data_IF_301537775093
#
_entry.id   IF_301537775093
#
_cell.length_a   1.000
_cell.length_b   1.000
_cell.length_c   1.000
_cell.angle_alpha   90.00
_cell.angle_beta   90.00
_cell.angle_gamma   90.00
#
_symmetry.space_group_name_H-M   'P 1'
#
loop_
_entity.id
_entity.type
_entity.pdbx_description
1 polymer ?
#
# COMPACT_ATOMS: atom_id res chain seq x y z
N UNK A 1 70.67 55.04 -36.39
CA UNK A 1 70.38 56.46 -35.89
C UNK A 1 71.09 56.91 -34.84
N UNK A 2 72.05 57.40 -34.41
CA UNK A 2 72.59 57.85 -33.24
C UNK A 2 72.35 58.99 -32.63
N UNK A 3 71.40 59.31 -31.60
CA UNK A 3 71.12 60.75 -30.85
C UNK A 3 72.38 60.43 -29.49
N UNK A 4 73.58 61.03 -30.05
CA UNK A 4 74.32 61.35 -28.89
C UNK A 4 73.51 62.54 -28.04
N UNK A 5 73.28 62.72 -26.93
CA UNK A 5 72.87 64.01 -25.99
C UNK A 5 74.52 64.33 -25.45
N UNK A 6 74.92 65.49 -25.46
CA UNK A 6 76.41 65.94 -24.84
C UNK A 6 75.61 66.65 -23.89
N UNK A 7 76.52 67.71 -23.09
CA UNK A 7 76.78 68.35 -22.42
C UNK A 7 76.85 67.62 -20.61
N UNK A 8 77.74 67.75 -20.01
CA UNK A 8 78.11 69.17 -18.86
C UNK A 8 79.41 69.10 -18.66
N UNK A 9 80.10 70.12 -19.09
CA UNK A 9 81.28 70.07 -18.66
C UNK A 9 81.38 70.84 -16.87
N UNK A 10 82.15 70.27 -16.31
CA UNK A 10 82.08 70.70 -14.69
C UNK A 10 82.43 72.20 -15.27
N UNK A 11 82.41 72.82 -14.36
CA UNK A 11 83.16 74.39 -13.83
C UNK A 11 83.89 73.95 -12.93
N UNK A 12 85.29 74.62 -13.24
CA UNK A 12 85.96 73.64 -12.01
C UNK A 12 86.60 74.66 -11.03
N UNK A 13 86.12 74.18 -10.11
CA UNK A 13 86.38 75.10 -8.74
C UNK A 13 88.03 75.60 -8.16
N UNK A 14 88.19 76.71 -8.89
CA UNK A 14 89.03 77.50 -8.68
C UNK A 14 89.72 77.49 -6.96
N UNK A 15 90.39 76.54 -6.67
CA UNK A 15 90.91 76.59 -5.36
C UNK A 15 92.38 78.25 -5.12
N UNK A 16 91.23 78.84 -4.07
CA UNK A 16 92.54 80.09 -3.82
C UNK A 16 93.17 79.56 -2.51
N UNK A 17 94.60 79.15 -3.15
CA UNK A 17 95.82 79.07 -1.61
C UNK A 17 96.53 80.03 -1.32
N UNK A 18 96.27 80.44 -0.04
CA UNK A 18 97.15 80.61 0.63
C UNK A 18 98.94 80.87 0.18
N UNK A 19 99.82 81.93 -0.25
CA UNK A 19 101.34 81.61 -0.38
C UNK A 19 101.90 81.34 1.20
N UNK A 20 102.89 80.29 1.04
CA UNK A 20 103.16 79.46 2.21
C UNK A 20 104.58 80.15 2.39
N UNK A 21 104.73 81.49 2.28
CA UNK A 21 106.01 82.16 2.50
C UNK A 21 106.23 82.38 3.96
N UNK A 22 107.84 81.73 4.39
CA UNK A 22 107.83 81.65 5.63
C UNK A 22 108.51 83.45 6.04
N UNK A 23 107.99 84.72 5.49
CA UNK A 23 108.25 85.95 6.33
C UNK A 23 107.24 86.50 6.15
N UNK A 24 106.08 86.96 6.83
CA UNK A 24 105.47 87.52 6.53
C UNK A 24 103.99 86.84 6.00
N UNK A 25 103.30 87.59 6.22
CA UNK A 25 101.87 86.75 5.25
C UNK A 25 101.69 87.61 3.99
N UNK A 26 102.22 86.52 3.12
CA UNK A 26 102.04 87.20 1.39
C UNK A 26 100.53 87.53 1.40
N UNK A 27 100.19 88.54 0.53
CA UNK A 27 98.84 88.60 0.62
C UNK A 27 98.19 88.49 -1.01
N UNK A 28 99.38 87.80 -1.61
CA UNK A 28 98.72 87.20 -2.76
C UNK A 28 98.16 85.49 -2.91
N UNK A 29 97.04 85.54 -3.23
CA UNK A 29 96.79 83.84 -3.13
C UNK A 29 96.81 83.34 -4.60
N UNK A 30 97.26 81.66 -4.43
CA UNK A 30 97.51 81.17 -5.40
C UNK A 30 95.93 80.35 -5.88
N UNK A 31 95.65 80.89 -7.83
CA UNK A 31 95.17 80.12 -7.91
C UNK A 31 95.44 79.06 -8.59
N UNK A 32 94.66 77.57 -7.99
CA UNK A 32 95.10 76.68 -8.55
C UNK A 32 93.75 75.49 -9.18
N UNK A 33 94.40 75.42 -10.72
CA UNK A 33 93.08 74.68 -11.34
C UNK A 33 92.56 72.85 -11.47
N UNK A 34 93.25 72.63 -10.22
CA UNK A 34 93.07 71.57 -9.76
C UNK A 34 93.94 70.15 -10.28
N UNK A 35 94.42 70.72 -10.97
CA UNK A 35 95.92 69.34 -12.03
C UNK A 35 97.39 69.31 -11.33
N UNK A 36 97.29 68.16 -11.10
CA UNK A 36 98.79 67.85 -10.22
C UNK A 36 99.04 68.20 -9.05
N UNK A 37 100.12 68.10 -8.39
CA UNK A 37 100.06 68.57 -7.37
C UNK A 37 100.29 70.44 -6.85
N UNK A 38 99.34 70.70 -6.07
CA UNK A 38 99.19 72.30 -5.85
C UNK A 38 100.92 73.21 -5.57
N UNK A 39 101.12 73.86 -6.48
CA UNK A 39 102.16 75.15 -5.65
C UNK A 39 102.03 76.11 -4.50
N UNK A 40 102.88 75.57 -3.68
CA UNK A 40 103.22 76.47 -2.70
C UNK A 40 103.67 77.43 -2.24
N UNK A 41 103.64 78.17 -3.27
CA UNK A 41 104.47 79.64 -3.62
C UNK A 41 103.80 80.47 -4.59
N UNK A 42 103.55 81.65 -4.45
CA UNK A 42 102.65 82.52 -5.82
C UNK A 42 104.11 82.42 -7.15
N UNK A 43 105.32 82.58 -6.53
CA UNK A 43 106.29 82.61 -7.89
C UNK A 43 106.16 84.49 -7.98
N UNK A 44 105.85 85.32 -7.87
CA UNK A 44 105.87 86.28 -8.06
C UNK A 44 106.65 87.20 -6.78
N UNK A 45 107.24 88.46 -7.32
CA UNK A 45 108.07 89.46 -6.36
C UNK A 45 107.70 90.22 -5.29
N UNK A 46 107.69 89.74 -4.24
CA UNK A 46 107.17 90.56 -2.99
C UNK A 46 108.74 90.74 -2.44
N UNK A 47 108.29 92.17 -2.13
CA UNK A 47 109.05 93.01 -1.08
C UNK A 47 111.01 92.62 -1.89
N UNK A 48 110.86 92.83 -3.13
CA UNK A 48 112.06 92.57 -3.82
C UNK A 48 112.69 90.97 -4.09
N UNK A 49 111.83 90.37 -3.23
CA UNK A 49 112.51 88.34 -3.63
C UNK A 49 111.37 87.53 -4.31
N UNK A 50 111.77 86.91 -5.58
CA UNK A 50 111.22 85.73 -6.23
C UNK A 50 110.52 84.81 -5.10
N UNK A 51 109.00 84.54 -4.67
CA UNK A 51 108.50 83.69 -4.08
C UNK A 51 108.80 82.37 -4.63
N UNK A 52 109.36 81.36 -5.06
CA UNK A 52 110.11 80.68 -5.08
C UNK A 52 110.54 79.29 -4.39
N UNK A 53 110.37 78.04 -4.39
CA UNK A 53 110.96 76.86 -3.34
C UNK A 53 112.60 77.78 -2.93
N UNK A 54 113.10 77.73 -3.77
CA UNK A 54 114.89 78.12 -3.16
C UNK A 54 114.71 79.70 -2.96
N UNK A 55 114.37 80.02 -3.45
CA UNK A 55 114.15 81.64 -1.93
C UNK A 55 113.53 81.19 -0.46
N UNK A 56 112.39 80.74 -0.56
CA UNK A 56 111.78 80.38 0.46
C UNK A 56 112.99 79.61 1.11
N UNK A 57 113.50 78.48 1.23
CA UNK A 57 114.70 77.65 1.63
C UNK A 57 115.72 78.90 2.00
N UNK A 58 116.28 79.70 1.22
CA UNK A 58 117.24 80.60 1.21
C UNK A 58 116.60 81.85 2.31
N UNK A 59 115.35 82.01 2.20
CA UNK A 59 114.44 83.31 3.33
C UNK A 59 114.47 82.00 5.09
N UNK A 60 114.15 81.32 4.83
CA UNK A 60 114.55 80.30 6.29
C UNK A 60 116.20 80.09 6.41
N UNK A 61 116.81 80.24 5.69
CA UNK A 61 118.15 80.16 6.61
C UNK A 61 118.57 81.66 6.81
N UNK A 62 118.09 82.45 6.18
CA UNK A 62 118.65 84.32 6.10
C UNK A 62 119.70 84.53 5.71
N UNK A 63 119.63 83.78 4.01
CA UNK A 63 120.80 84.05 3.24
C UNK A 63 120.94 84.82 2.05
N UNK A 64 119.62 85.87 1.85
CA UNK A 64 119.07 86.70 0.96
C UNK A 64 119.81 87.93 0.93
N UNK A 65 120.89 87.81 -0.19
CA UNK A 65 121.64 89.38 0.04
C UNK A 65 121.82 89.33 -1.74
N UNK A 66 122.09 91.16 -2.37
CA UNK A 66 121.82 91.28 -3.46
C UNK A 66 123.70 91.91 -3.91
N UNK A 67 123.55 91.13 -5.28
CA UNK A 67 125.42 91.57 -5.93
C UNK A 67 125.68 91.86 -7.51
N UNK A 68 126.54 92.51 -7.71
CA UNK A 68 126.33 92.88 -9.24
C UNK A 68 128.09 92.96 -9.42
N UNK A 69 129.00 92.75 -11.02
CA UNK A 69 129.72 93.19 -11.59
C UNK A 69 131.19 92.60 -11.97
N UNK A 70 131.65 92.76 -13.25
CA UNK A 70 132.97 91.70 -13.72
C UNK A 70 134.12 93.18 -14.23
N UNK A 71 135.54 92.88 -14.90
CA UNK A 71 135.95 93.58 -15.43
C UNK A 71 137.11 92.86 -16.22
N UNK A 72 138.06 93.61 -17.82
CA UNK A 72 139.25 92.75 -18.38
C UNK A 72 139.92 94.15 -18.79
N UNK A 73 141.16 93.70 -19.21
CA UNK A 73 142.36 94.72 -20.14
C UNK A 73 143.27 94.35 -21.03
N UNK A 74 143.96 95.33 -21.56
CA UNK A 74 144.43 95.03 -22.66
C UNK A 74 146.16 95.88 -22.88
N UNK A 75 146.89 96.15 -24.10
CA UNK A 75 148.05 95.79 -24.08
C UNK A 75 148.89 96.89 -24.89
N UNK A 76 150.16 97.07 -24.89
CA UNK A 76 151.23 98.11 -25.69
C UNK A 76 152.57 97.31 -26.61
N UNK A 77 153.12 98.07 -27.31
CA UNK A 77 154.10 97.63 -28.28
C UNK A 77 155.44 97.01 -27.89
N UNK A 78 156.51 96.86 -28.58
CA UNK A 78 157.96 96.22 -28.32
C UNK A 78 158.80 95.98 -29.15
N UNK A 79 160.31 96.32 -28.79
CA UNK A 79 161.49 96.17 -30.15
C UNK A 79 161.98 95.51 -30.77
N UNK A 80 162.54 95.29 -31.85
CA UNK A 80 162.76 94.37 -32.83
C UNK A 80 164.01 93.38 -32.09
N UNK A 81 164.86 93.64 -31.25
CA UNK A 81 164.84 92.03 -30.72
C UNK A 81 164.20 91.20 -30.39
N UNK A 82 163.07 91.52 -29.73
CA UNK A 82 161.93 90.96 -29.22
C UNK A 82 160.96 90.68 -30.18
N UNK A 83 161.39 91.00 -31.91
CA UNK A 83 160.72 90.75 -32.91
C UNK A 83 161.44 89.45 -33.44
N UNK A 84 162.86 89.62 -32.99
CA UNK A 84 163.72 87.93 -33.57
C UNK A 84 163.33 86.89 -32.32
N UNK A 85 163.31 87.21 -30.87
CA UNK A 85 162.84 86.18 -29.92
C UNK A 85 161.47 86.00 -30.19
N UNK A 86 160.88 86.62 -30.77
CA UNK A 86 159.50 86.58 -31.05
C UNK A 86 159.56 85.46 -32.54
N UNK A 87 160.36 85.64 -33.24
CA UNK A 87 160.43 84.56 -34.38
C UNK A 87 160.68 83.60 -34.43
N UNK A 88 161.93 82.90 -32.84
CA UNK A 88 162.08 82.13 -32.83
C UNK A 88 161.21 81.35 -32.01
N UNK A 89 160.29 81.98 -31.36
CA UNK A 89 159.35 81.53 -30.02
C UNK A 89 158.01 81.10 -31.23
N UNK A 90 158.07 82.26 -32.52
CA UNK A 90 156.97 81.63 -33.09
C UNK A 90 156.95 80.66 -34.30
N UNK A 91 158.19 80.58 -34.55
CA UNK A 91 159.07 78.78 -34.81
C UNK A 91 158.76 77.80 -34.36
N UNK A 92 159.12 77.96 -33.07
CA UNK A 92 159.39 76.94 -31.87
C UNK A 92 157.76 76.70 -31.27
N UNK A 93 157.27 78.03 -31.61
CA UNK A 93 155.41 77.78 -31.12
C UNK A 93 154.75 77.05 -32.46
N UNK A 94 154.94 77.28 -33.43
CA UNK A 94 154.61 76.89 -34.67
C UNK A 94 154.87 75.12 -34.78
N UNK A 95 155.85 74.78 -34.45
CA UNK A 95 156.65 73.89 -34.69
C UNK A 95 155.81 73.05 -33.01
N UNK A 96 155.84 73.27 -32.03
CA UNK A 96 155.31 72.89 -30.80
C UNK A 96 153.36 72.86 -31.02
N UNK A 97 152.60 73.31 -32.26
CA UNK A 97 151.37 72.91 -32.61
C UNK A 97 151.40 72.34 -33.64
N UNK A 98 152.43 72.14 -34.71
CA UNK A 98 152.55 71.36 -36.14
C UNK A 98 152.38 69.61 -35.10
N UNK A 99 153.42 69.50 -34.18
CA UNK A 99 153.43 68.56 -32.90
C UNK A 99 152.17 68.33 -32.37
N UNK A 100 151.55 68.98 -31.59
CA UNK A 100 150.38 69.00 -31.52
C UNK A 100 149.60 68.58 -32.04
N UNK A 101 148.98 68.95 -33.58
CA UNK A 101 148.26 68.88 -34.53
C UNK A 101 148.41 67.15 -35.00
N UNK A 102 149.58 67.12 -35.35
CA UNK A 102 150.42 66.12 -35.34
C UNK A 102 149.99 64.58 -34.34
N UNK A 103 150.11 65.26 -33.25
CA UNK A 103 149.74 64.11 -31.89
C UNK A 103 148.19 64.12 -32.21
N UNK A 104 147.28 65.05 -32.20
CA UNK A 104 145.57 64.83 -32.03
C UNK A 104 145.38 64.36 -33.40
N UNK A 105 145.77 64.49 -34.78
CA UNK A 105 145.30 63.67 -35.77
C UNK A 105 145.71 62.35 -35.86
N UNK A 106 147.31 61.88 -35.17
CA UNK A 106 147.14 60.44 -34.71
C UNK A 106 146.20 60.27 -33.84
N UNK A 107 146.07 60.63 -32.65
CA UNK A 107 144.63 60.17 -31.58
C UNK A 107 143.77 60.36 -32.35
N UNK A 108 142.91 61.02 -33.11
CA UNK A 108 141.70 60.99 -34.34
C UNK A 108 141.99 59.67 -35.46
N UNK A 109 143.08 59.54 -35.85
CA UNK A 109 143.54 58.00 -36.73
C UNK A 109 143.16 56.91 -35.77
N UNK A 110 144.04 56.98 -34.62
CA UNK A 110 143.45 55.73 -33.89
C UNK A 110 142.00 55.63 -33.28
N UNK A 111 141.46 56.42 -32.67
CA UNK A 111 140.22 56.68 -32.51
C UNK A 111 139.44 55.80 -32.93
N UNK A 112 139.42 56.58 -34.39
CA UNK A 112 138.81 56.09 -35.94
C UNK A 112 139.30 54.72 -36.61
N UNK A 113 140.36 54.33 -36.52
CA UNK A 113 141.22 52.94 -36.33
C UNK A 113 140.27 51.82 -35.96
N UNK A 114 140.19 52.74 -34.26
CA UNK A 114 139.53 51.33 -33.49
C UNK A 114 137.97 51.77 -33.77
N UNK A 115 137.19 52.76 -33.60
CA UNK A 115 135.93 52.49 -34.24
C UNK A 115 135.76 51.66 -35.31
N UNK A 116 136.57 51.99 -36.55
CA UNK A 116 136.39 50.93 -38.02
C UNK A 116 137.17 49.34 -37.74
N UNK A 117 137.70 49.48 -36.61
CA UNK A 117 138.09 48.03 -35.96
C UNK A 117 136.88 47.00 -35.49
N UNK A 118 136.04 47.63 -34.13
CA UNK A 118 134.87 47.34 -33.83
C UNK A 118 133.49 47.45 -34.55
N UNK A 119 133.50 48.71 -35.26
CA UNK A 119 132.22 48.36 -36.57
C UNK A 119 132.68 47.83 -37.75
N UNK A 120 134.13 46.78 -38.26
CA UNK A 120 134.04 46.44 -39.21
C UNK A 120 134.62 44.53 -38.71
N UNK A 121 134.59 44.62 -37.28
CA UNK A 121 134.98 43.00 -37.03
C UNK A 121 133.94 42.37 -37.63
N UNK A 122 133.85 41.14 -38.12
CA UNK A 122 133.24 40.14 -38.39
C UNK A 122 132.71 39.35 -37.17
N UNK A 123 133.56 39.20 -36.60
CA UNK A 123 133.37 38.31 -35.07
C UNK A 123 132.18 38.33 -33.90
N UNK A 124 132.47 40.19 -34.05
CA UNK A 124 131.14 40.75 -33.43
C UNK A 124 130.41 40.76 -33.59
N UNK A 125 129.93 41.09 -34.66
CA UNK A 125 128.91 41.09 -35.73
C UNK A 125 128.43 39.69 -36.20
N UNK A 126 128.92 38.67 -36.25
CA UNK A 126 128.57 37.06 -36.20
C UNK A 126 127.92 37.36 -34.80
N UNK A 127 128.60 37.57 -33.60
CA UNK A 127 127.81 36.90 -32.32
C UNK A 127 127.03 37.43 -31.94
N UNK A 128 126.75 38.74 -32.57
CA UNK A 128 125.45 39.95 -32.28
C UNK A 128 124.29 39.20 -33.55
N UNK A 129 124.85 38.97 -34.52
CA UNK A 129 123.39 38.28 -35.49
C UNK A 129 123.21 36.74 -34.39
N UNK A 130 124.29 36.04 -33.98
CA UNK A 130 124.06 35.01 -33.54
C UNK A 130 123.15 35.18 -31.91
N UNK A 131 123.56 36.10 -31.35
CA UNK A 131 122.58 36.83 -30.54
C UNK A 131 121.10 36.52 -30.47
N UNK A 132 120.94 37.49 -31.51
CA UNK A 132 119.59 38.10 -32.41
C UNK A 132 118.66 36.84 -32.49
N UNK A 133 119.54 35.68 -33.51
CA UNK A 133 118.87 34.14 -34.11
C UNK A 133 118.72 34.07 -32.50
N UNK A 134 119.09 33.72 -31.42
CA UNK A 134 118.65 33.00 -30.17
C UNK A 134 117.57 33.83 -29.83
N UNK A 135 117.33 34.83 -29.44
CA UNK A 135 116.14 35.23 -28.91
C UNK A 135 115.63 35.34 -29.83
N UNK A 136 115.36 35.13 -30.74
CA UNK A 136 113.93 35.33 -31.71
C UNK A 136 113.41 33.93 -32.12
N UNK A 137 114.42 33.37 -31.98
CA UNK A 137 113.72 31.54 -31.80
C UNK A 137 113.05 31.64 -30.69
N UNK A 138 113.93 31.82 -29.27
CA UNK A 138 113.01 32.13 -27.78
C UNK A 138 112.01 32.68 -28.01
N UNK A 139 111.60 33.70 -28.89
CA UNK A 139 110.19 34.31 -28.67
C UNK A 139 109.17 33.53 -29.77
N UNK A 140 110.24 33.24 -31.02
CA UNK A 140 109.20 31.75 -31.70
C UNK A 140 108.58 30.93 -30.84
N UNK A 141 109.42 30.00 -30.12
CA UNK A 141 109.16 28.66 -29.59
C UNK A 141 107.95 29.27 -28.62
N UNK A 142 108.16 30.63 -27.21
CA UNK A 142 107.03 31.26 -26.90
C UNK A 142 105.91 31.54 -27.31
N UNK A 143 105.89 32.04 -28.60
CA UNK A 143 104.65 32.40 -29.40
C UNK A 143 103.85 30.92 -29.87
N UNK A 144 104.87 30.19 -30.37
CA UNK A 144 104.13 28.77 -30.69
C UNK A 144 103.44 28.21 -29.55
N UNK A 145 103.98 28.25 -28.17
CA UNK A 145 103.71 26.98 -27.17
C UNK A 145 102.59 27.94 -26.46
N UNK A 146 102.36 29.51 -26.31
CA UNK A 146 101.40 30.31 -26.49
C UNK A 146 99.87 29.89 -27.39
N UNK A 147 100.37 29.97 -28.87
CA UNK A 147 99.14 29.48 -29.72
C UNK A 147 99.38 28.03 -29.64
N UNK A 148 99.49 27.07 -28.95
CA UNK A 148 99.02 25.65 -28.90
C UNK A 148 97.97 25.77 -27.51
N UNK A 149 98.67 26.39 -26.48
CA UNK A 149 98.04 26.30 -25.40
C UNK A 149 96.60 26.96 -25.50
N UNK A 150 96.36 28.23 -26.56
CA UNK A 150 94.74 28.73 -26.80
C UNK A 150 94.19 27.70 -27.52
N UNK A 151 95.10 27.26 -28.69
CA UNK A 151 94.31 25.99 -29.47
C UNK A 151 93.57 25.20 -28.65
N UNK A 152 94.44 24.26 -27.35
CA UNK A 152 94.36 23.59 -26.66
C UNK A 152 92.73 24.12 -25.67
N UNK A 153 93.24 25.34 -25.30
CA UNK A 153 91.71 26.24 -24.79
C UNK A 153 90.65 25.88 -25.18
N UNK A 154 90.77 26.74 -26.56
CA UNK A 154 89.33 26.67 -27.04
C UNK A 154 88.85 25.29 -27.90
N UNK A 155 89.32 24.13 -28.00
CA UNK A 155 88.91 22.68 -28.25
C UNK A 155 88.44 22.46 -27.48
N UNK A 156 89.00 22.48 -25.76
CA UNK A 156 88.45 22.09 -24.46
C UNK A 156 86.89 23.19 -24.10
N UNK A 157 86.89 24.36 -24.59
CA UNK A 157 85.50 24.86 -24.43
C UNK A 157 84.52 24.67 -25.60
N UNK A 158 84.76 24.07 -26.86
CA UNK A 158 84.19 23.61 -27.62
C UNK A 158 83.59 22.58 -27.27
N UNK A 159 84.32 21.68 -26.95
CA UNK A 159 83.86 19.89 -26.30
C UNK A 159 82.90 20.05 -24.76
N UNK A 160 83.32 20.90 -23.81
CA UNK A 160 82.58 21.40 -23.17
C UNK A 160 81.05 22.28 -23.55
N UNK A 161 81.35 22.84 -24.85
CA UNK A 161 79.42 23.86 -25.08
C UNK A 161 79.14 22.55 -25.90
N UNK A 162 79.40 21.48 -26.48
CA UNK A 162 78.66 20.21 -27.17
C UNK A 162 78.04 19.33 -26.04
N UNK A 163 79.32 18.95 -25.32
CA UNK A 163 78.71 18.40 -24.12
C UNK A 163 77.47 19.15 -23.00
N UNK A 164 77.31 20.62 -22.84
CA UNK A 164 76.38 20.86 -22.24
C UNK A 164 75.33 21.32 -23.44
N UNK A 165 75.17 21.20 -24.50
CA UNK A 165 74.07 21.00 -26.02
C UNK A 165 73.39 19.80 -25.81
N UNK A 166 74.09 18.61 -25.62
CA UNK A 166 73.80 17.45 -25.20
C UNK A 166 73.29 17.22 -24.26
N UNK A 167 73.82 17.61 -22.69
CA UNK A 167 72.66 17.46 -21.33
C UNK A 167 71.82 18.02 -21.92
N UNK A 168 71.51 19.13 -21.97
CA UNK A 168 70.04 20.38 -22.48
C UNK A 168 69.20 19.29 -23.19
N UNK A 169 69.75 18.71 -24.36
CA UNK A 169 68.85 18.14 -25.26
C UNK A 169 68.41 16.55 -24.93
N UNK A 170 69.39 16.24 -24.03
CA UNK A 170 68.84 14.98 -23.00
C UNK A 170 67.88 15.34 -22.63
N UNK A 171 67.93 16.98 -21.02
CA UNK A 171 67.22 17.20 -20.07
C UNK A 171 65.58 17.84 -21.30
N UNK A 172 65.53 18.23 -21.83
CA UNK A 172 64.82 18.77 -22.63
C UNK A 172 63.52 17.58 -23.25
N UNK A 173 64.38 16.22 -23.67
CA UNK A 173 63.37 15.13 -24.17
C UNK A 173 62.78 14.44 -22.83
N UNK A 174 63.71 14.58 -22.08
CA UNK A 174 63.03 13.84 -20.90
C UNK A 174 61.80 14.82 -20.31
N UNK A 175 61.60 15.76 -20.35
CA UNK A 175 60.60 16.64 -19.84
C UNK A 175 59.46 16.37 -20.89
N UNK A 176 59.55 16.32 -22.20
CA UNK A 176 59.02 16.32 -23.28
C UNK A 176 57.77 15.13 -22.51
N UNK A 177 59.07 13.66 -22.36
CA UNK A 177 57.92 12.43 -22.11
C UNK A 177 57.78 12.85 -21.20
N UNK A 178 57.86 13.01 -20.04
CA UNK A 178 56.98 13.48 -18.43
C UNK A 178 55.97 13.96 -18.51
N UNK A 179 55.93 15.26 -19.66
CA UNK A 179 54.77 15.64 -19.78
C UNK A 179 53.60 15.11 -20.66
N UNK A 180 54.35 14.30 -21.53
CA UNK A 180 53.05 13.11 -22.38
C UNK A 180 52.65 11.82 -21.52
N UNK A 181 53.76 11.25 -20.31
CA UNK A 181 53.21 10.13 -19.77
C UNK A 181 52.45 10.82 -18.53
N UNK A 182 52.54 12.56 -17.62
CA UNK A 182 51.09 13.11 -16.95
C UNK A 182 50.04 13.01 -17.81
N UNK A 183 49.75 13.49 -18.94
CA UNK A 183 48.67 14.11 -19.77
C UNK A 183 47.65 12.54 -20.46
N UNK A 184 48.95 11.66 -20.44
CA UNK A 184 48.06 10.19 -20.33
C UNK A 184 47.50 9.72 -19.47
N UNK A 185 48.55 10.11 -17.87
CA UNK A 185 47.82 9.61 -16.83
C UNK A 185 46.22 10.69 -16.50
N UNK A 186 46.42 11.81 -16.78
CA UNK A 186 45.46 12.31 -16.28
C UNK A 186 44.10 12.05 -17.55
N UNK A 187 44.09 12.12 -18.72
CA UNK A 187 43.42 11.15 -19.64
C UNK A 187 42.83 9.99 -18.83
N UNK A 188 43.30 9.01 -18.56
CA UNK A 188 43.24 7.76 -17.73
C UNK A 188 42.81 8.07 -16.81
N UNK A 189 43.18 8.73 -16.00
CA UNK A 189 41.73 9.55 -15.03
C UNK A 189 40.83 9.63 -14.65
N UNK A 190 40.50 10.60 -16.01
CA UNK A 190 39.93 11.55 -15.97
C UNK A 190 38.36 10.69 -16.98
N UNK A 191 38.91 9.40 -17.63
CA UNK A 191 38.16 8.68 -18.40
C UNK A 191 37.63 7.35 -17.20
N UNK A 192 38.32 7.43 -16.31
CA UNK A 192 37.87 6.39 -14.99
C UNK A 192 36.79 6.96 -14.26
N UNK A 193 37.23 8.43 -13.85
CA UNK A 193 36.14 9.21 -13.59
C UNK A 193 34.59 9.11 -14.12
N UNK A 194 34.53 9.07 -15.24
CA UNK A 194 33.64 8.97 -16.12
C UNK A 194 32.65 7.63 -16.01
N UNK A 195 33.35 6.81 -16.41
CA UNK A 195 33.27 5.52 -16.22
C UNK A 195 32.37 5.30 -14.64
N UNK A 196 33.12 5.76 -13.54
CA UNK A 196 32.74 5.71 -12.00
C UNK A 196 31.31 6.00 -12.37
N UNK A 197 31.48 7.67 -12.92
CA UNK A 197 29.96 8.24 -12.47
C UNK A 197 29.09 7.36 -13.40
N UNK A 198 28.95 6.71 -14.74
CA UNK A 198 28.19 5.74 -15.47
C UNK A 198 27.75 4.81 -14.45
N UNK A 199 28.84 4.35 -13.97
CA UNK A 199 28.01 3.25 -12.87
C UNK A 199 27.05 3.17 -12.03
N UNK A 200 28.03 4.63 -11.13
CA UNK A 200 27.05 5.12 -10.08
C UNK A 200 25.53 5.46 -10.58
N UNK A 201 25.60 6.06 -12.00
CA UNK A 201 23.63 6.26 -12.54
C UNK A 201 23.36 4.90 -12.47
N UNK A 202 23.60 4.15 -12.93
CA UNK A 202 23.60 2.79 -13.31
C UNK A 202 22.83 1.74 -11.99
N UNK A 203 23.40 2.41 -10.94
CA UNK A 203 23.29 1.30 -9.92
C UNK A 203 22.27 1.92 -9.02
N UNK A 204 22.39 3.07 -9.08
CA UNK A 204 20.95 4.59 -8.81
C UNK A 204 19.98 4.04 -9.22
N UNK A 205 19.58 4.11 -10.57
CA UNK A 205 18.51 3.36 -11.55
C UNK A 205 18.19 2.39 -10.90
N UNK A 206 19.19 1.35 -11.23
CA UNK A 206 18.73 -0.34 -10.33
C UNK A 206 18.15 -0.23 -9.55
N UNK A 207 18.69 0.49 -8.33
CA UNK A 207 17.73 0.61 -6.93
C UNK A 207 16.92 0.88 -6.93
N UNK A 208 16.57 2.24 -7.93
CA UNK A 208 14.97 2.98 -7.68
C UNK A 208 14.21 1.41 -8.81
N UNK A 209 14.46 1.24 -9.24
CA UNK A 209 13.72 -0.12 -10.15
C UNK A 209 13.42 -1.36 -9.46
N UNK A 210 14.58 -2.21 -8.32
CA UNK A 210 14.31 -2.81 -7.21
C UNK A 210 13.57 -1.58 -6.36
N UNK A 211 13.17 -0.95 -6.30
CA UNK A 211 12.32 -0.16 -5.20
C UNK A 211 10.93 -0.58 -6.04
N UNK A 212 10.87 -0.15 -6.72
CA UNK A 212 9.45 -0.32 -7.42
C UNK A 212 8.67 -1.45 -7.56
N UNK A 213 9.79 -2.43 -8.10
CA UNK A 213 9.20 -3.88 -8.16
C UNK A 213 8.78 -4.21 -6.80
N UNK A 214 9.75 -4.43 -5.68
CA UNK A 214 9.43 -4.30 -4.16
C UNK A 214 7.95 -4.05 -3.89
N UNK A 215 7.86 -2.42 -4.24
CA UNK A 215 6.22 -1.93 -3.77
C UNK A 215 5.16 -2.43 -4.74
N UNK A 216 5.64 -2.59 -5.95
CA UNK A 216 4.29 -3.07 -7.15
C UNK A 216 3.90 -4.82 -6.21
N UNK A 217 4.85 -5.60 -5.63
CA UNK A 217 5.06 -6.93 -5.40
C UNK A 217 4.13 -6.61 -4.10
N UNK A 218 4.20 -5.54 -3.39
CA UNK A 218 3.74 -5.61 -2.05
C UNK A 218 2.20 -5.01 -2.41
N UNK A 219 1.82 -4.14 -3.24
CA UNK A 219 0.58 -4.11 -3.54
C UNK A 219 -0.24 -5.25 -4.07
N UNK A 220 0.75 -5.93 -5.12
CA UNK A 220 -0.16 -6.95 -5.49
C UNK A 220 -0.39 -8.04 -4.26
N UNK A 221 0.73 -8.99 -3.25
CA UNK A 221 0.15 -8.98 -2.33
C UNK A 221 -0.95 -8.87 -1.65
N UNK A 222 -1.32 -7.62 -0.91
CA UNK A 222 -2.37 -6.82 -0.40
C UNK A 222 -3.45 -7.13 -1.58
N UNK A 223 -3.51 -6.90 -2.63
CA UNK A 223 -4.59 -7.21 -3.40
C UNK A 223 -5.06 -9.02 -3.38
N UNK A 224 -3.97 -9.51 -3.12
CA UNK A 224 -4.03 -11.57 -2.78
C UNK A 224 -4.91 -11.67 -1.36
N UNK A 225 -4.21 -11.46 -0.92
CA UNK A 225 -5.14 -11.18 0.86
C UNK A 225 -5.82 -10.63 1.16
N UNK A 226 -6.24 -9.55 0.67
CA UNK A 226 -8.14 -9.15 -0.18
C UNK A 226 -8.99 -9.86 -0.88
N UNK A 227 -8.85 -10.66 -1.62
CA UNK A 227 -9.61 -11.40 -2.54
C UNK A 227 -9.40 -12.47 -1.97
N UNK A 228 -8.55 -12.96 -1.05
CA UNK A 228 -8.78 -14.30 -0.36
C UNK A 228 -10.04 -14.03 1.21
N UNK A 229 -9.54 -12.77 1.41
CA UNK A 229 -10.67 -12.51 2.24
C UNK A 229 -12.24 -12.73 1.87
N UNK A 230 -12.42 -11.73 1.13
CA UNK A 230 -13.37 -11.74 -0.22
C UNK A 230 -13.95 -13.06 -0.08
N UNK A 231 -13.14 -14.32 -1.02
CA UNK A 231 -13.29 -15.33 -1.06
C UNK A 231 -14.03 -16.36 0.18
N UNK A 232 -12.95 -15.79 1.08
CA UNK A 232 -13.71 -16.61 2.36
C UNK A 232 -15.48 -16.37 2.71
N UNK A 233 -15.32 -14.79 2.81
CA UNK A 233 -16.69 -14.29 2.91
C UNK A 233 -17.83 -15.38 2.48
N UNK A 234 -17.74 -14.62 0.72
CA UNK A 234 -18.30 -15.65 -0.26
C UNK A 234 -18.73 -16.86 0.07
N UNK A 235 -17.81 -17.55 0.52
CA UNK A 235 -17.83 -18.72 0.59
C UNK A 235 -18.84 -19.07 1.91
N UNK A 236 -18.72 -18.48 3.18
CA UNK A 236 -19.16 -18.39 4.17
C UNK A 236 -20.76 -17.99 3.89
N UNK A 237 -21.45 -17.13 3.02
CA UNK A 237 -22.52 -16.61 2.60
C UNK A 237 -23.23 -17.22 1.39
N UNK A 238 -22.13 -18.17 1.11
CA UNK A 238 -23.06 -19.21 0.13
C UNK A 238 -23.34 -20.85 0.96
N UNK A 239 -22.80 -20.78 1.85
CA UNK A 239 -22.65 -21.98 2.82
C UNK A 239 -23.75 -21.26 3.62
N UNK A 240 -24.44 -20.52 4.01
CA UNK A 240 -25.75 -19.92 4.82
C UNK A 240 -26.56 -19.99 3.83
N UNK A 241 -26.40 -19.43 2.87
CA UNK A 241 -27.59 -19.16 1.67
C UNK A 241 -28.37 -20.92 1.70
N UNK A 242 -27.17 -21.38 1.41
CA UNK A 242 -27.31 -22.97 1.23
C UNK A 242 -27.86 -23.48 2.44
N UNK A 243 -27.90 -23.71 4.01
CA UNK A 243 -28.45 -23.95 5.35
C UNK A 243 -29.46 -23.26 4.75
N UNK A 244 -30.27 -21.71 4.66
CA UNK A 244 -31.52 -21.21 4.86
C UNK A 244 -32.92 -21.95 3.42
N UNK A 245 -31.80 -22.07 2.42
CA UNK A 245 -32.34 -22.35 1.64
C UNK A 245 -32.94 -24.68 1.69
N UNK A 246 -31.85 -25.21 2.68
CA UNK A 246 -32.21 -26.43 2.63
C UNK A 246 -33.14 -26.76 4.04
N UNK A 247 -33.26 -25.75 4.78
CA UNK A 247 -34.18 -25.42 5.93
C UNK A 247 -35.62 -25.08 5.60
N UNK A 248 -35.42 -24.08 4.42
CA UNK A 248 -36.67 -23.56 3.50
C UNK A 248 -37.97 -24.82 3.48
N UNK A 249 -36.85 -25.26 2.11
CA UNK A 249 -37.53 -26.47 1.73
C UNK A 249 -37.88 -27.59 3.11
N UNK A 250 -37.33 -27.65 3.67
CA UNK A 250 -37.92 -28.83 5.26
C UNK A 250 -39.01 -28.30 5.97
N UNK A 251 -39.25 -26.90 5.66
CA UNK A 251 -40.53 -26.56 6.25
C UNK A 251 -41.67 -26.10 5.27
N UNK A 252 -40.91 -26.18 3.89
CA UNK A 252 -42.47 -26.19 2.99
C UNK A 252 -42.62 -27.80 2.70
N UNK A 253 -41.69 -28.82 2.78
CA UNK A 253 -42.26 -30.65 2.81
C UNK A 253 -42.76 -30.86 4.12
N UNK A 254 -42.74 -30.38 5.26
CA UNK A 254 -43.39 -30.14 6.15
C UNK A 254 -44.70 -29.81 6.20
N UNK A 255 -44.44 -28.32 5.60
CA UNK A 255 -46.42 -28.33 5.22
C UNK A 255 -47.38 -28.31 4.34
N UNK A 256 -46.30 -29.74 2.68
CA UNK A 256 -47.16 -30.46 2.39
C UNK A 256 -47.44 -31.38 3.07
N UNK A 257 -46.71 -32.10 3.91
CA UNK A 257 -47.13 -33.74 4.56
C UNK A 257 -48.44 -32.75 6.12
N UNK A 258 -48.41 -32.00 6.53
CA UNK A 258 -49.51 -31.73 7.31
C UNK A 258 -50.75 -31.61 6.14
N UNK A 259 -50.85 -30.48 5.03
CA UNK A 259 -51.62 -30.67 4.23
C UNK A 259 -52.47 -31.91 3.71
N UNK A 260 -51.34 -32.82 3.52
CA UNK A 260 -51.80 -34.05 2.85
C UNK A 260 -52.55 -34.65 4.00
N UNK A 261 -51.80 -34.67 5.22
CA UNK A 261 -52.84 -35.19 6.65
C UNK A 261 -54.32 -34.91 7.02
N UNK A 262 -54.25 -33.34 6.71
CA UNK A 262 -55.28 -32.70 6.21
C UNK A 262 -56.34 -32.55 5.71
N UNK A 263 -56.05 -33.34 4.24
CA UNK A 263 -56.66 -33.57 3.56
C UNK A 263 -57.25 -35.32 3.82
N UNK A 264 -56.27 -35.93 4.02
CA UNK A 264 -56.34 -37.22 4.61
C UNK A 264 -57.91 -37.34 5.92
N UNK A 265 -57.57 -36.39 6.61
CA UNK A 265 -58.49 -36.41 8.06
C UNK A 265 -60.08 -35.77 7.68
N UNK A 266 -59.83 -34.94 6.67
CA UNK A 266 -61.04 -34.39 5.88
C UNK A 266 -61.85 -35.53 5.04
N UNK A 267 -61.23 -36.40 3.83
CA UNK A 267 -61.81 -37.51 3.48
C UNK A 267 -62.17 -38.26 4.65
N UNK A 268 -61.22 -39.06 5.71
CA UNK A 268 -62.43 -39.38 6.74
C UNK A 268 -63.38 -39.75 7.36
N UNK A 269 -63.26 -37.87 7.77
CA UNK A 269 -64.29 -37.03 7.98
C UNK A 269 -65.39 -37.28 7.37
N UNK A 270 -65.59 -36.75 5.90
CA UNK A 270 -66.21 -37.09 5.15
C UNK A 270 -67.29 -38.38 4.50
N UNK A 271 -66.35 -39.37 5.23
CA UNK A 271 -66.50 -40.71 5.20
C UNK A 271 -67.28 -41.09 5.87
N UNK A 272 -67.10 -40.36 6.97
CA UNK A 272 -67.87 -40.71 8.63
C UNK A 272 -69.13 -40.20 8.42
N UNK A 273 -69.51 -38.93 7.72
CA UNK A 273 -70.36 -38.05 7.79
C UNK A 273 -71.43 -39.11 6.47
N UNK A 274 -70.85 -39.68 5.47
CA UNK A 274 -71.53 -40.72 4.18
C UNK A 274 -71.94 -42.01 5.21
N UNK A 275 -71.55 -42.25 6.20
CA UNK A 275 -71.62 -43.48 7.07
C UNK A 275 -73.09 -42.82 8.14
N UNK A 276 -72.74 -41.35 8.59
CA UNK A 276 -73.97 -41.27 8.88
C UNK A 276 -75.23 -41.15 8.50
N UNK A 277 -75.15 -40.83 7.62
CA UNK A 277 -76.09 -40.21 6.39
C UNK A 277 -77.29 -41.64 6.19
N UNK A 278 -76.34 -42.08 5.48
CA UNK A 278 -76.78 -43.72 5.32
C UNK A 278 -77.41 -44.68 6.85
N UNK A 279 -76.66 -44.25 7.86
CA UNK A 279 -77.08 -45.07 8.51
C UNK A 279 -78.45 -44.04 9.45
N UNK A 280 -78.19 -42.76 8.68
CA UNK A 280 -79.86 -42.12 9.32
C UNK A 280 -80.93 -42.42 7.97
N UNK A 281 -80.78 -42.63 7.19
CA UNK A 281 -81.66 -43.46 5.89
C UNK A 281 -82.18 -44.37 6.11
N UNK A 282 -81.23 -45.10 7.03
CA UNK A 282 -81.78 -46.50 7.04
C UNK A 282 -82.47 -46.36 8.14
N UNK A 283 -82.22 -45.55 9.12
CA UNK A 283 -83.28 -45.35 10.40
C UNK A 283 -84.79 -44.87 10.67
N UNK A 284 -84.45 -43.72 9.18
CA UNK A 284 -85.78 -43.58 8.80
C UNK A 284 -86.82 -44.51 8.18
N UNK A 285 -85.70 -44.95 7.39
CA UNK A 285 -86.89 -45.98 6.00
C UNK A 285 -86.98 -47.01 7.10
N UNK A 286 -86.34 -47.55 8.53
CA UNK A 286 -86.94 -48.56 9.40
C UNK A 286 -87.98 -47.88 10.25
N UNK A 287 -88.23 -46.63 10.56
CA UNK A 287 -89.11 -45.68 11.42
C UNK A 287 -90.20 -45.49 10.56
N UNK A 288 -90.16 -45.18 9.07
CA UNK A 288 -91.14 -45.41 7.78
C UNK A 288 -91.83 -46.58 7.76
N UNK A 289 -91.15 -47.78 7.94
CA UNK A 289 -91.73 -49.27 7.97
C UNK A 289 -92.11 -49.26 9.21
N UNK A 290 -92.06 -48.86 10.54
CA UNK A 290 -92.27 -49.06 11.96
C UNK A 290 -94.03 -48.27 11.62
N UNK A 291 -93.54 -46.69 10.93
CA UNK A 291 -95.20 -45.89 10.95
C UNK A 291 -96.72 -46.88 10.22
N UNK A 292 -95.99 -47.10 9.18
CA UNK A 292 -96.81 -48.12 8.27
C UNK A 292 -97.06 -49.48 8.91
N UNK A 293 -96.39 -50.18 9.56
CA UNK A 293 -96.76 -51.16 10.65
C UNK A 293 -97.79 -50.58 11.63
N UNK A 294 -97.58 -49.60 11.77
CA UNK A 294 -98.53 -48.73 13.24
C UNK A 294 -99.85 -48.57 12.94
N UNK A 295 -99.81 -47.86 11.52
CA UNK A 295 -100.76 -47.45 10.75
C UNK A 295 -101.79 -49.04 10.36
N UNK A 296 -101.15 -49.78 9.84
CA UNK A 296 -102.17 -51.27 9.72
C UNK A 296 -102.47 -51.38 11.07
N UNK A 297 -101.76 -51.46 12.11
CA UNK A 297 -102.55 -51.97 13.64
C UNK A 297 -103.21 -51.16 14.12
N UNK A 298 -103.18 -49.86 13.71
CA UNK A 298 -104.28 -48.66 13.74
C UNK A 298 -105.53 -49.36 12.94
N UNK A 299 -105.37 -49.77 11.60
CA UNK A 299 -106.62 -49.95 10.76
C UNK A 299 -106.88 -51.33 11.30
N UNK A 300 -106.41 -52.49 11.26
CA UNK A 300 -106.95 -53.57 12.26
C UNK A 300 -107.81 -53.27 13.56
N UNK A 301 -107.16 -52.34 14.42
CA UNK A 301 -108.00 -51.89 16.10
C UNK A 301 -109.27 -51.64 15.56
N UNK A 302 -108.96 -50.63 14.38
CA UNK A 302 -110.07 -49.87 13.67
C UNK A 302 -111.15 -51.30 13.38
N UNK A 303 -110.21 -51.90 12.73
CA UNK A 303 -111.96 -53.32 11.67
C UNK A 303 -112.21 -54.00 13.39
N UNK A 304 -110.79 -53.91 14.33
CA UNK A 304 -111.39 -55.08 15.56
C UNK A 304 -113.04 -54.00 16.02
N UNK A 305 -112.45 -53.03 16.35
CA UNK A 305 -113.87 -52.13 17.02
C UNK A 305 -114.74 -51.78 16.29
N UNK A 306 -115.00 -51.88 14.86
CA UNK A 306 -115.88 -51.91 13.87
C UNK A 306 -116.62 -53.18 14.03
N UNK A 307 -115.91 -54.40 13.98
CA UNK A 307 -116.28 -56.21 14.58
C UNK A 307 -116.69 -56.17 15.84
N UNK A 308 -116.52 -55.25 16.49
CA UNK A 308 -116.79 -55.33 18.25
C UNK A 308 -118.51 -54.43 18.29
N UNK A 309 -118.43 -53.70 17.65
CA UNK A 309 -119.76 -53.11 17.66
C UNK A 309 -120.78 -53.82 16.68
N UNK A 310 -120.13 -53.87 15.42
CA UNK A 310 -121.23 -55.63 15.22
C UNK A 310 -121.75 -56.34 15.53
N UNK A 311 -120.59 -57.04 16.34
CA UNK A 311 -120.94 -58.25 17.23
C UNK A 311 -121.60 -57.59 18.57
N UNK A 312 -121.89 -56.47 18.88
CA UNK A 312 -122.48 -55.95 20.03
C UNK A 312 -123.98 -55.37 19.47
N UNK A 313 -124.18 -54.79 18.43
CA UNK A 313 -125.37 -55.09 17.78
C UNK A 313 -125.85 -56.53 17.64
N UNK A 314 -125.23 -57.41 17.13
CA UNK A 314 -126.19 -58.70 17.10
C UNK A 314 -126.26 -59.37 18.45
N UNK A 315 -125.12 -58.98 19.04
CA UNK A 315 -126.12 -59.24 20.64
C UNK A 315 -127.44 -58.63 21.11
N UNK A 316 -127.27 -57.26 20.84
CA UNK A 316 -128.48 -56.25 21.43
C UNK A 316 -129.45 -56.95 20.55
N UNK A 317 -129.84 -57.74 19.14
CA UNK A 317 -130.60 -58.03 18.54
C UNK A 317 -131.10 -59.67 18.90
N UNK A 318 -130.06 -60.29 19.61
CA UNK A 318 -130.39 -61.34 20.04
C UNK A 318 -131.27 -61.01 21.17
N UNK A 319 -130.66 -60.34 22.07
CA UNK A 319 -131.46 -59.70 23.76
C UNK A 319 -132.86 -59.18 23.12
N UNK A 320 -132.90 -58.35 22.35
CA UNK A 320 -134.67 -57.93 21.73
C UNK A 320 -135.30 -59.50 21.19
N UNK A 321 -134.36 -59.85 20.59
CA UNK A 321 -135.23 -61.24 20.46
C UNK A 321 -135.36 -62.44 21.45
N UNK A 322 -134.79 -62.17 22.35
CA UNK A 322 -134.93 -63.06 23.81
C UNK A 322 -136.16 -62.61 24.78
N UNK A 323 -136.07 -61.31 24.53
CA UNK A 323 -136.99 -60.57 25.58
C UNK A 323 -138.66 -60.67 24.60
N UNK A 324 -138.62 -60.82 23.38
CA UNK A 324 -139.47 -60.46 23.02
C UNK A 324 -140.23 -62.47 22.96
N UNK A 325 -139.38 -63.06 22.58
CA UNK A 325 -139.59 -64.49 23.15
C UNK A 325 -140.20 -64.45 24.65
N UNK A 326 -139.70 -64.08 25.41
CA UNK A 326 -140.22 -64.03 26.68
C UNK A 326 -141.05 -63.33 27.03
N UNK A 327 -141.82 -62.30 26.17
CA UNK A 327 -142.73 -61.76 26.05
C UNK A 327 -144.15 -62.54 25.73
N UNK A 328 -143.90 -63.23 24.29
CA UNK A 328 -144.35 -64.41 23.80
C UNK A 328 -144.77 -65.24 24.70
N UNK A 329 -143.96 -66.26 25.54
CA UNK A 329 -144.14 -66.84 26.53
C UNK A 329 -144.90 -66.62 27.82
N UNK A 330 -144.66 -65.39 28.42
CA UNK A 330 -145.91 -64.77 29.40
C UNK A 330 -147.02 -64.54 28.97
N UNK A 331 -147.21 -64.34 27.56
CA UNK A 331 -148.94 -63.99 27.06
C UNK A 331 -149.28 -65.23 27.09
N UNK A 332 -148.51 -66.50 26.55
CA UNK A 332 -149.27 -67.86 26.08
C UNK A 332 -149.56 -68.17 27.51
N UNK A 333 -148.82 -67.98 28.31
CA UNK A 333 -149.53 -68.50 29.97
C UNK A 333 -150.89 -67.40 30.80
N UNK A 334 -150.71 -66.34 30.46
CA UNK A 334 -151.93 -65.76 30.87
C UNK A 334 -152.95 -66.24 30.06
N UNK A 335 -152.96 -66.42 28.87
CA UNK A 335 -154.33 -66.91 28.06
C UNK A 335 -154.78 -68.35 28.53
N UNK A 336 -153.81 -69.33 28.98
CA UNK A 336 -153.93 -70.60 29.49
C UNK A 336 -154.19 -70.44 31.00
N UNK A 337 -153.71 -69.64 31.51
CA UNK A 337 -154.62 -68.92 33.18
C UNK A 337 -156.49 -68.71 32.74
N UNK A 338 -156.29 -67.66 32.01
CA UNK A 338 -157.83 -67.07 31.67
C UNK A 338 -158.89 -67.99 30.95
N UNK A 339 -158.25 -68.88 30.65
CA UNK A 339 -158.64 -70.07 29.90
C UNK A 339 -159.40 -71.04 31.12
N UNK A 340 -158.59 -71.24 31.77
CA UNK A 340 -158.63 -72.43 32.94
C UNK A 340 -159.22 -71.90 33.98
N UNK A 341 -159.64 -70.78 34.24
CA UNK A 341 -160.32 -69.86 35.28
C UNK A 341 -161.60 -69.82 34.61
N UNK A 342 -162.19 -69.28 33.18
CA UNK A 342 -163.24 -69.63 32.26
C UNK A 342 -164.15 -71.09 32.87
N UNK A 343 -163.23 -71.90 32.32
CA UNK A 343 -163.49 -73.36 32.61
C UNK A 343 -164.34 -73.68 34.20
N UNK A 344 -163.24 -72.81 35.35
CA UNK A 344 -163.18 -72.97 36.60
C UNK A 344 -164.49 -72.77 36.93
N UNK A 345 -165.25 -71.21 36.41
CA UNK A 345 -166.34 -70.46 37.01
C UNK A 345 -167.83 -71.31 36.08
N UNK A 346 -167.18 -71.81 34.92
CA UNK A 346 -168.45 -72.94 33.71
C UNK A 346 -168.81 -73.79 34.82
N UNK A 347 -167.48 -74.61 35.55
CA UNK A 347 -167.62 -75.56 36.16
C UNK A 347 -168.63 -75.60 38.02
N UNK A 348 -168.34 -74.91 38.35
CA UNK A 348 -168.88 -74.15 39.31
C UNK A 348 -170.30 -73.70 39.05
N UNK A 349 -170.76 -72.90 38.38
CA UNK A 349 -171.90 -72.49 37.48
C UNK A 349 -173.16 -73.73 37.35
N UNK A 350 -172.38 -75.13 36.87
CA UNK A 350 -172.58 -76.32 36.34
C UNK A 350 -173.33 -77.01 38.02
N UNK A 351 -172.39 -76.82 38.13
CA UNK A 351 -172.62 -77.56 39.76
C UNK A 351 -173.85 -76.73 40.59
N UNK A 352 -174.04 -75.27 40.65
CA UNK A 352 -175.02 -74.67 41.45
C UNK A 352 -176.14 -74.74 40.65
N UNK A 353 -176.17 -74.89 39.51
CA UNK A 353 -177.47 -75.31 38.19
C UNK A 353 -177.97 -76.81 39.22
N UNK A 354 -177.13 -77.88 38.99
CA UNK A 354 -177.49 -78.91 39.53
C UNK A 354 -177.93 -79.24 40.57
N UNK A 355 -177.66 -78.07 41.93
CA UNK A 355 -177.80 -78.21 43.27
C UNK A 355 -179.05 -77.63 43.13
N UNK A 356 -179.28 -76.34 42.11
CA UNK A 356 -180.87 -75.63 42.32
C UNK A 356 -181.74 -76.62 41.74
N UNK A 357 -181.29 -77.62 40.76
CA UNK A 357 -182.47 -78.65 40.15
C UNK A 357 -182.24 -80.20 41.23
N UNK A 358 -181.52 -80.43 42.13
CA UNK A 358 -181.69 -81.34 43.12
C UNK A 358 -182.35 -80.63 44.13
N UNK A 359 -181.92 -79.56 44.47
CA UNK A 359 -182.71 -78.47 45.41
C UNK A 359 -184.15 -78.72 45.37
N UNK A 360 -184.94 -78.17 44.09
CA UNK A 360 -186.42 -78.17 43.62
C UNK A 360 -186.69 -79.73 43.57
N UNK A 361 -186.25 -80.31 43.02
CA UNK A 361 -186.97 -81.84 42.85
C UNK A 361 -187.10 -82.65 44.21
N UNK A 362 -186.46 -82.20 45.53
CA UNK A 362 -185.92 -82.64 46.58
C UNK A 362 -187.48 -81.70 47.46
N UNK A 363 -187.21 -80.49 47.04
CA UNK A 363 -188.67 -79.66 47.32
C UNK A 363 -190.02 -80.40 46.87
N UNK A 364 -190.66 -81.11 45.34
CA UNK A 364 -191.23 -81.56 45.03
C UNK A 364 -192.04 -82.48 46.02
N UNK A 365 -190.20 -83.44 45.92
CA UNK A 365 -190.42 -84.73 46.38
C UNK A 365 -190.54 -84.66 47.74
N UNK A 366 -190.23 -83.53 49.22
CA UNK A 366 -190.64 -83.16 50.22
C UNK A 366 -191.97 -82.79 50.19
N UNK A 367 -192.84 -82.26 49.46
CA UNK A 367 -194.15 -81.63 49.15
C UNK A 367 -194.81 -83.07 48.98
N UNK A 368 -194.68 -84.20 48.27
CA UNK A 368 -195.08 -84.79 47.58
C UNK A 368 -195.28 -85.98 49.10
N UNK A 369 -194.08 -86.20 49.77
CA UNK A 369 -194.12 -87.38 51.34
C UNK A 369 -194.25 -86.64 52.04
N UNK A 370 -194.77 -85.03 52.05
CA UNK A 370 -195.30 -84.46 53.18
C UNK A 370 -197.02 -84.56 53.04
N UNK A 371 -197.14 -84.82 51.69
CA UNK A 371 -198.99 -85.57 51.62
C UNK A 371 -199.89 -86.65 51.92
N UNK A 372 -198.46 -87.63 51.60
CA UNK A 372 -198.38 -88.77 51.79
C UNK A 372 -197.91 -89.08 53.08
N UNK A 373 -196.92 -88.75 53.93
CA UNK A 373 -196.86 -89.15 55.43
C UNK A 373 -198.07 -88.10 56.78
N UNK A 374 -198.90 -87.10 55.84
CA UNK A 374 -200.10 -87.12 56.73
C UNK A 374 -201.29 -88.57 56.39
N UNK A 375 -201.18 -89.57 55.04
CA UNK A 375 -201.72 -89.88 55.41
C UNK A 375 -201.40 -91.71 55.94
N UNK A 376 -200.21 -91.96 55.66
CA UNK A 376 -199.27 -93.10 56.48
C UNK A 376 -198.65 -92.88 57.54
N UNK A 377 -198.69 -92.17 58.80
CA UNK A 377 -198.84 -92.61 59.90
C UNK A 377 -199.76 -93.03 61.06
N UNK A 378 -200.73 -93.66 60.05
CA UNK A 378 -200.84 -94.85 61.25
C UNK A 378 -200.21 -95.84 60.04
N UNK A 379 -199.64 -96.70 61.43
CA UNK A 379 -198.39 -97.76 61.28
C UNK A 379 -197.44 -97.44 60.28
N UNK A 380 -196.37 -97.54 61.17
CA UNK A 380 -195.04 -97.46 60.89
C UNK A 380 -194.19 -98.65 60.53
N UNK A 381 -193.27 -98.89 59.67
CA UNK A 381 -191.86 -99.66 59.13
C UNK A 381 -191.24 -98.99 58.65
N UNK A 382 -189.91 -99.46 58.07
CA UNK A 382 -188.81 -100.58 58.79
C UNK A 382 -187.72 -100.60 57.56
N UNK A 383 -186.73 -101.27 58.11
CA UNK A 383 -185.71 -101.49 57.51
C UNK A 383 -184.56 -101.17 56.36
N UNK A 384 -183.46 -101.56 55.07
CA UNK A 384 -182.12 -101.77 55.80
C UNK A 384 -181.36 -101.69 54.28
N UNK A 385 -180.06 -101.88 54.84
CA UNK A 385 -178.96 -102.75 53.82
C UNK A 385 -178.97 -102.66 52.11
N UNK A 386 -177.94 -103.30 51.74
CA UNK A 386 -176.18 -103.46 52.05
C UNK A 386 -175.62 -103.27 50.34
N UNK A 387 -174.23 -103.49 50.70
CA UNK A 387 -173.19 -103.72 49.78
C UNK A 387 -173.00 -103.91 47.76
N UNK A 388 -172.16 -104.34 47.27
CA UNK A 388 -170.86 -104.30 47.20
C UNK A 388 -169.82 -104.31 46.26
N UNK A 389 -168.33 -104.71 46.08
CA UNK A 389 -167.01 -105.22 45.23
C UNK A 389 -166.39 -104.65 43.51
N UNK A 390 -165.54 -104.21 43.75
CA UNK A 390 -165.30 -104.38 41.93
C UNK A 390 -164.29 -103.53 41.48
N UNK A 391 -163.23 -103.47 40.29
CA UNK A 391 -162.51 -104.30 39.73
C UNK A 391 -161.73 -103.83 38.79
N UNK A 392 -160.14 -103.86 38.55
CA UNK A 392 -159.00 -104.31 37.51
C UNK A 392 -159.21 -102.68 36.61
N UNK A 393 -157.69 -102.30 35.85
CA UNK A 393 -157.59 -101.46 34.70
C UNK A 393 -156.04 -101.42 34.88
N UNK A 394 -155.07 -101.33 33.64
CA UNK A 394 -153.98 -100.79 32.89
C UNK A 394 -154.47 -100.17 31.63
N UNK A 395 -153.34 -99.92 31.12
CA UNK A 395 -151.92 -100.00 30.85
C UNK A 395 -150.77 -98.59 30.37
N UNK A 396 -149.86 -98.68 30.10
CA UNK A 396 -148.75 -98.10 29.02
C UNK A 396 -148.58 -96.29 28.58
N UNK A 397 -147.79 -95.91 28.03
CA UNK A 397 -146.03 -95.99 27.70
C UNK A 397 -145.16 -95.16 26.55
N UNK A 398 -144.16 -94.85 27.06
CA UNK A 398 -143.30 -94.89 27.78
C UNK A 398 -141.95 -94.66 27.32
N UNK A 399 -141.29 -93.32 26.97
CA UNK A 399 -139.80 -93.25 26.48
C UNK A 399 -139.17 -91.81 26.44
N UNK A 400 -137.63 -91.15 26.14
CA UNK A 400 -136.64 -92.32 26.43
C UNK A 400 -135.97 -91.13 25.86
N UNK A 401 -134.47 -91.32 26.19
CA UNK A 401 -132.80 -90.82 25.59
C UNK A 401 -132.55 -89.34 25.13
N UNK A 402 -131.27 -88.87 25.38
CA UNK A 402 -130.06 -88.80 25.59
C UNK A 402 -129.12 -87.85 25.16
N UNK A 403 -128.34 -87.54 26.18
CA UNK A 403 -126.61 -88.39 25.56
C UNK A 403 -125.57 -87.78 24.17
N UNK A 404 -124.37 -86.88 24.68
CA UNK A 404 -123.14 -86.89 24.56
C UNK A 404 -122.46 -86.61 22.98
N UNK A 405 -121.76 -85.73 22.80
CA UNK A 405 -119.94 -86.27 22.45
C UNK A 405 -119.60 -85.78 20.92
N UNK A 406 -118.50 -84.24 21.11
CA UNK A 406 -117.42 -84.52 20.87
C UNK A 406 -117.30 -84.30 18.95
N UNK A 407 -116.43 -84.13 18.37
CA UNK A 407 -115.64 -82.82 18.10
C UNK A 407 -114.76 -82.46 16.71
N UNK A 408 -113.76 -81.65 16.93
CA UNK A 408 -112.40 -81.14 15.96
C UNK A 408 -113.61 -80.65 14.77
N UNK A 409 -112.46 -79.76 13.78
CA UNK A 409 -111.19 -80.10 13.34
C UNK A 409 -110.58 -78.17 14.11
#
# INVERSE_FOLDING_TARGET
MVEHAGSTASDGDRQRLACQWPVGSCPNPIEYDGAGRPPSYCGEVVDGVRHNRLNAQKAREGRLRPRYVEQESAAVERPVSLARAGLEALRDDIRSTVERHERAMREYVERAAALMGEATDPDAAAAEIAAVQREARTQIDAAEERVESEQAGRRRAEAAAQEAEADRAEAERIAETALVERDEAQARADDLGEQLAAQQAQLAETRRQLAETTQDRDQLQRRADRLDEQLVTATVDRDEARRERDHAQQVADEHVELARAETRRADEAQQTVERQERAIETITAERDRVGQQADELRTDVANAKTTIERLTAEVNEARTGQAVAAAEVAQAWRHLETAVQVERDHAEQRIADARRQHGRELEELRDEHRQELAALRDDDHETAQPTPTGRAGAPAGGGLRRTRRRPRA
#
